data_IF_715255839538
#
_entry.id   IF_715255839538
#
_cell.length_a   1.000
_cell.length_b   1.000
_cell.length_c   1.000
_cell.angle_alpha   90.00
_cell.angle_beta   90.00
_cell.angle_gamma   90.00
#
_symmetry.space_group_name_H-M   'P 1'
#
loop_
_entity.id
_entity.type
_entity.pdbx_description
1 polymer ?
#
# COMPACT_ATOMS: atom_id res chain seq x y z
N UNK A 1 21.24 -6.89 6.18
CA UNK A 1 21.92 -5.64 5.67
C UNK A 1 20.56 -4.66 5.39
N UNK A 2 19.15 -4.67 4.81
CA UNK A 2 18.32 -4.13 4.47
C UNK A 2 17.80 -3.23 6.06
N UNK A 3 16.97 -5.12 6.43
CA UNK A 3 16.24 -4.40 8.17
C UNK A 3 17.51 -4.14 9.22
N UNK A 4 18.87 -4.10 8.96
CA UNK A 4 19.65 -3.31 9.46
C UNK A 4 19.61 -1.92 9.48
N UNK A 5 19.88 -1.28 8.19
CA UNK A 5 19.75 -0.09 7.72
C UNK A 5 18.46 0.46 8.38
N UNK A 6 17.07 -0.07 8.11
CA UNK A 6 15.94 -0.32 8.45
C UNK A 6 15.64 0.16 9.75
N UNK A 7 16.58 -0.46 10.77
CA UNK A 7 16.28 -0.29 12.08
C UNK A 7 17.33 0.86 12.67
N UNK A 8 18.39 1.00 12.30
CA UNK A 8 19.37 2.40 12.11
C UNK A 8 18.69 3.19 11.32
N UNK A 9 18.24 3.58 10.53
CA UNK A 9 17.43 4.86 9.97
C UNK A 9 15.94 5.17 10.63
N UNK A 10 15.10 4.46 11.41
CA UNK A 10 13.88 4.70 11.94
C UNK A 10 14.29 4.98 12.83
N UNK A 11 15.21 4.53 13.72
CA UNK A 11 15.64 4.69 15.48
C UNK A 11 16.19 6.02 15.56
N UNK A 12 17.01 6.38 14.43
CA UNK A 12 17.88 7.51 14.55
C UNK A 12 16.86 8.73 13.94
N UNK A 13 15.29 8.66 13.34
CA UNK A 13 14.12 9.51 13.31
C UNK A 13 12.93 9.47 13.86
N UNK A 14 13.29 8.82 14.98
CA UNK A 14 12.18 8.34 16.08
C UNK A 14 11.20 7.92 15.66
N UNK A 15 11.04 7.18 14.54
CA UNK A 15 9.98 6.31 13.57
C UNK A 15 10.22 4.69 14.18
N UNK A 16 8.99 4.36 14.61
CA UNK A 16 9.12 2.56 15.00
C UNK A 16 8.35 1.79 13.65
N UNK A 17 8.93 0.60 13.75
CA UNK A 17 8.74 -0.33 12.66
C UNK A 17 8.05 -0.90 13.24
N UNK A 18 6.38 -1.05 13.01
CA UNK A 18 5.10 -1.79 13.40
C UNK A 18 5.34 -3.04 12.66
N UNK A 19 5.35 -3.24 11.44
CA UNK A 19 5.67 -4.70 10.51
C UNK A 19 6.26 -4.11 9.13
N UNK A 20 6.83 -5.47 9.07
CA UNK A 20 7.77 -5.88 8.16
C UNK A 20 7.19 -7.11 6.84
N UNK A 21 7.60 -6.91 5.43
CA UNK A 21 7.79 -8.07 5.00
C UNK A 21 8.83 -7.88 4.00
N UNK A 22 9.82 -8.64 3.46
CA UNK A 22 10.68 -8.88 2.51
C UNK A 22 10.16 -9.71 1.53
N UNK A 23 9.69 -8.82 0.07
CA UNK A 23 9.67 -9.66 -0.96
C UNK A 23 10.52 -9.76 -2.05
N UNK A 24 11.01 -10.93 -2.98
CA UNK A 24 11.99 -10.60 -4.16
C UNK A 24 12.17 -9.57 -4.70
N UNK A 25 11.37 -8.42 -5.21
CA UNK A 25 11.46 -7.67 -5.64
C UNK A 25 10.95 -6.47 -4.96
N UNK A 26 10.40 -6.26 -3.54
CA UNK A 26 9.57 -5.20 -3.16
C UNK A 26 9.54 -5.41 -2.36
N UNK A 27 8.68 -4.54 -0.99
CA UNK A 27 9.44 -4.54 0.53
C UNK A 27 7.05 -4.14 0.72
N UNK A 28 6.94 -4.53 2.17
CA UNK A 28 6.22 -3.77 2.25
C UNK A 28 6.53 -3.47 4.43
N UNK A 29 5.88 -2.50 4.53
CA UNK A 29 6.37 -1.85 5.84
C UNK A 29 5.07 -0.93 6.61
N UNK A 30 5.13 -1.11 7.76
CA UNK A 30 3.76 -0.55 8.57
C UNK A 30 5.19 0.42 9.73
N UNK A 31 4.90 1.49 9.39
CA UNK A 31 5.27 2.18 10.63
C UNK A 31 4.49 3.05 11.60
N UNK A 32 4.77 2.80 13.14
CA UNK A 32 4.12 4.39 13.67
C UNK A 32 5.07 5.35 13.56
N UNK A 33 4.70 6.98 13.24
CA UNK A 33 5.30 8.04 12.73
C UNK A 33 4.42 9.20 13.16
N UNK A 34 5.03 9.88 14.52
CA UNK A 34 4.42 10.55 15.30
C UNK A 34 4.72 11.99 15.01
N UNK A 35 5.57 12.28 13.77
CA UNK A 35 6.50 13.50 13.39
C UNK A 35 6.64 13.81 12.28
N UNK A 36 5.83 13.10 11.84
CA UNK A 36 6.27 13.14 10.06
C UNK A 36 7.73 12.94 9.55
N UNK A 37 7.94 11.77 10.17
CA UNK A 37 9.76 11.80 10.46
C UNK A 37 9.99 10.73 9.16
N UNK A 38 8.77 9.66 8.99
CA UNK A 38 9.20 8.39 8.30
C UNK A 38 9.47 8.86 6.99
N UNK A 39 9.31 9.72 5.97
CA UNK A 39 9.60 10.23 4.52
C UNK A 39 11.13 10.51 4.20
N UNK A 40 11.99 10.77 5.28
CA UNK A 40 13.34 11.29 5.53
C UNK A 40 13.72 10.02 6.02
N UNK A 41 13.22 9.15 6.88
CA UNK A 41 14.18 8.15 6.97
C UNK A 41 13.96 6.68 6.26
N UNK A 42 12.86 6.83 5.56
CA UNK A 42 12.84 5.61 4.03
C UNK A 42 13.81 6.46 2.94
N UNK A 43 13.84 7.64 2.77
CA UNK A 43 14.29 8.55 1.33
C UNK A 43 16.33 8.02 1.91
N UNK A 44 16.64 8.03 3.21
CA UNK A 44 18.00 7.94 3.59
C UNK A 44 18.28 6.20 3.23
N UNK A 45 17.24 5.49 3.91
CA UNK A 45 17.34 4.20 3.75
C UNK A 45 18.07 3.68 2.38
N UNK A 46 16.67 4.13 1.37
CA UNK A 46 16.87 3.24 0.18
C UNK A 46 17.71 3.57 -0.71
N UNK A 47 18.13 5.04 -0.26
CA UNK A 47 19.35 5.83 -0.88
C UNK A 47 20.68 5.55 -0.29
N UNK A 48 20.89 4.90 1.14
CA UNK A 48 21.77 4.05 1.62
C UNK A 48 22.04 2.69 0.49
N UNK A 49 20.90 1.95 1.04
CA UNK A 49 20.80 0.64 0.68
C UNK A 49 21.01 0.33 -1.17
N UNK A 50 20.88 1.39 -1.82
CA UNK A 50 20.60 0.99 -3.64
C UNK A 50 22.24 1.41 -3.67
N UNK A 51 23.25 2.24 -3.24
CA UNK A 51 24.45 2.41 -3.05
C UNK A 51 25.17 1.08 -2.68
N UNK A 52 25.04 0.81 -1.52
CA UNK A 52 25.32 -0.60 -1.03
C UNK A 52 25.41 -1.92 -2.07
N UNK A 53 24.31 -1.93 -2.39
CA UNK A 53 23.57 -2.75 -3.23
C UNK A 53 24.31 -2.83 -4.53
N UNK A 54 24.78 -1.77 -5.45
CA UNK A 54 25.24 -1.41 -6.39
C UNK A 54 26.56 -1.70 -6.60
N UNK A 55 27.27 -1.27 -5.30
CA UNK A 55 28.57 -1.39 -5.10
C UNK A 55 29.27 -3.17 -5.28
N UNK A 56 28.34 -3.60 -4.34
CA UNK A 56 28.38 -4.80 -4.19
C UNK A 56 28.41 -6.09 -4.94
N UNK A 57 27.25 -5.81 -6.16
CA UNK A 57 26.81 -6.26 -7.41
C UNK A 57 27.58 -5.64 -8.61
N UNK A 58 28.42 -4.50 -8.21
CA UNK A 58 28.92 -4.02 -9.86
C UNK A 58 27.85 -3.44 -10.60
N UNK A 59 26.56 -3.14 -10.40
CA UNK A 59 25.72 -2.32 -10.88
C UNK A 59 25.98 -1.25 -11.06
N UNK A 60 25.00 -0.48 -12.23
CA UNK A 60 25.17 1.17 -12.08
C UNK A 60 23.14 1.28 -12.61
N UNK A 61 22.94 2.44 -12.17
CA UNK A 61 21.95 2.99 -12.17
C UNK A 61 20.94 2.47 -11.32
N UNK A 62 19.71 3.11 -10.91
CA UNK A 62 18.41 3.05 -10.24
C UNK A 62 17.90 1.59 -9.67
N UNK A 63 18.36 1.41 -8.20
CA UNK A 63 17.64 -0.05 -7.61
C UNK A 63 16.38 -0.47 -7.54
N UNK A 64 15.64 0.96 -7.08
CA UNK A 64 14.50 1.51 -6.73
C UNK A 64 13.79 1.89 -8.13
N UNK A 65 12.59 1.49 -8.67
CA UNK A 65 12.26 2.24 -10.11
C UNK A 65 10.97 3.42 -9.61
N UNK A 66 10.68 3.32 -8.53
CA UNK A 66 9.66 4.43 -8.45
C UNK A 66 9.92 5.07 -6.80
N UNK A 67 9.50 6.11 -6.46
CA UNK A 67 9.39 6.42 -4.84
C UNK A 67 8.31 5.36 -4.35
N UNK A 68 8.93 5.22 -2.53
CA UNK A 68 7.88 4.58 -1.98
C UNK A 68 6.54 5.31 -1.94
N UNK A 69 5.39 4.58 -1.93
CA UNK A 69 4.10 5.12 -1.58
C UNK A 69 3.87 4.80 -0.32
N UNK A 70 3.04 6.14 0.45
CA UNK A 70 2.31 5.79 1.60
C UNK A 70 0.91 6.10 1.82
N UNK A 71 -0.07 5.48 2.60
CA UNK A 71 -0.87 5.61 3.08
C UNK A 71 -1.28 5.76 4.93
N UNK A 72 -1.85 6.35 5.34
CA UNK A 72 -2.41 6.60 6.76
C UNK A 72 -3.33 5.63 6.86
N UNK A 73 -3.26 4.98 8.19
CA UNK A 73 -3.82 3.94 8.71
C UNK A 73 -4.48 4.35 10.10
N UNK A 74 -5.73 5.32 9.78
CA UNK A 74 -6.33 6.26 10.76
C UNK A 74 -7.45 5.20 11.40
N UNK A 75 -7.79 4.15 11.58
CA UNK A 75 -8.35 3.20 12.25
C UNK A 75 -7.90 1.87 12.70
N UNK A 76 -8.03 1.01 13.75
CA UNK A 76 -7.54 -0.03 14.39
C UNK A 76 -7.69 -0.74 13.43
N UNK A 77 -8.57 -0.82 12.99
CA UNK A 77 -9.88 -1.27 12.21
C UNK A 77 -8.66 -1.82 10.79
N UNK A 78 -8.40 -0.43 10.22
CA UNK A 78 -7.48 -0.26 9.03
C UNK A 78 -5.93 -1.03 9.38
N UNK A 79 -5.06 -0.76 10.45
CA UNK A 79 -3.83 -1.37 10.75
C UNK A 79 -3.28 -2.66 10.76
N UNK A 80 -5.09 -3.53 11.64
CA UNK A 80 -4.92 -4.67 11.66
C UNK A 80 -4.90 -5.40 10.26
N UNK A 81 -5.89 -4.75 9.56
CA UNK A 81 -6.14 -4.85 8.10
C UNK A 81 -5.18 -4.87 7.25
N UNK A 82 -4.21 -3.86 7.60
CA UNK A 82 -2.66 -3.73 6.99
C UNK A 82 -1.75 -4.64 7.55
N UNK A 83 -1.57 -5.00 8.97
CA UNK A 83 -0.63 -6.39 9.61
C UNK A 83 -0.83 -7.46 8.36
N UNK A 84 -1.65 -7.97 8.68
CA UNK A 84 -2.55 -9.00 8.17
C UNK A 84 -2.02 -9.24 6.47
N UNK A 85 -2.14 -7.98 6.05
CA UNK A 85 -1.68 -7.99 4.27
C UNK A 85 -0.40 -7.64 4.00
N UNK A 86 0.14 -7.34 4.90
CA UNK A 86 1.72 -7.11 5.27
C UNK A 86 2.06 -8.93 5.40
N UNK A 87 1.95 -9.41 6.18
CA UNK A 87 2.08 -10.80 6.65
C UNK A 87 1.97 -11.78 5.74
N UNK A 88 0.79 -11.69 4.88
CA UNK A 88 0.25 -12.47 4.34
C UNK A 88 1.24 -12.67 2.89
N UNK A 89 1.65 -11.52 2.07
CA UNK A 89 1.88 -11.56 0.87
C UNK A 89 2.68 -12.63 0.35
N UNK A 90 3.69 -13.51 1.24
CA UNK A 90 4.54 -14.37 0.22
C UNK A 90 3.62 -15.91 0.19
N UNK A 91 2.14 -15.55 0.89
CA UNK A 91 1.35 -16.73 0.97
C UNK A 91 0.69 -16.58 -0.33
N UNK A 92 0.16 -14.94 -0.19
CA UNK A 92 -1.02 -14.68 -1.23
C UNK A 92 -0.22 -14.75 -2.98
N UNK A 93 1.51 -14.47 -3.22
CA UNK A 93 2.33 -14.95 -4.16
C UNK A 93 2.35 -16.60 -4.38
N UNK A 94 2.08 -17.13 -3.69
CA UNK A 94 2.36 -18.52 -3.75
C UNK A 94 3.79 -18.96 -3.23
N UNK A 95 4.26 -18.17 -2.90
CA UNK A 95 6.13 -18.05 -2.03
C UNK A 95 6.42 -18.96 -0.87
N UNK A 96 5.24 -19.28 0.50
CA UNK A 96 5.40 -19.73 1.55
C UNK A 96 4.15 -19.31 2.03
N UNK A 97 3.81 -20.48 3.42
CA UNK A 97 3.20 -20.27 4.24
C UNK A 97 3.21 -19.19 5.46
N UNK A 98 2.56 -18.36 5.54
CA UNK A 98 2.95 -17.12 6.82
C UNK A 98 3.42 -17.07 7.55
N UNK A 99 3.52 -18.47 8.26
CA UNK A 99 3.75 -19.28 9.72
C UNK A 99 5.75 -19.66 9.01
N UNK A 100 5.82 -19.63 7.91
CA UNK A 100 7.16 -20.78 7.52
C UNK A 100 8.02 -19.39 6.79
N UNK A 101 7.51 -18.26 6.67
CA UNK A 101 8.33 -17.17 5.63
C UNK A 101 9.18 -16.27 6.51
N UNK A 102 10.81 -16.72 6.32
CA UNK A 102 11.31 -16.21 7.48
C UNK A 102 11.78 -14.19 7.01
N UNK A 103 11.22 -13.86 6.30
CA UNK A 103 11.63 -12.39 5.99
C UNK A 103 10.30 -11.94 6.39
N UNK A 104 9.59 -11.72 7.32
CA UNK A 104 8.33 -11.14 7.25
C UNK A 104 8.20 -11.27 9.20
N UNK A 105 7.86 -9.68 9.61
CA UNK A 105 7.52 -9.61 11.19
C UNK A 105 6.74 -10.92 11.62
N UNK A 106 6.05 -11.55 11.01
CA UNK A 106 4.80 -12.37 11.84
C UNK A 106 5.71 -13.26 12.99
N UNK A 107 7.35 -13.72 12.66
CA UNK A 107 7.63 -14.56 13.53
C UNK A 107 7.93 -13.78 15.20
N UNK A 108 8.25 -12.38 14.57
CA UNK A 108 8.16 -11.27 15.93
C UNK A 108 7.10 -11.29 16.47
N UNK A 109 6.26 -11.19 15.81
CA UNK A 109 4.67 -11.18 16.86
C UNK A 109 4.34 -12.14 17.41
N UNK A 110 4.55 -13.69 16.91
CA UNK A 110 4.19 -14.54 18.11
C UNK A 110 5.62 -14.89 19.05
N UNK A 111 6.58 -13.92 19.30
CA UNK A 111 7.87 -14.01 20.09
C UNK A 111 7.01 -12.97 21.19
N UNK A 112 6.44 -11.74 19.95
CA UNK A 112 6.40 -10.76 21.49
C UNK A 112 4.99 -11.56 22.81
N UNK A 113 3.85 -12.50 22.41
CA UNK A 113 3.32 -13.38 23.25
C UNK A 113 3.95 -13.45 24.33
N UNK A 114 5.25 -14.02 24.07
CA UNK A 114 6.33 -15.18 25.05
C UNK A 114 7.04 -13.88 25.64
N UNK A 115 6.62 -12.59 25.86
CA UNK A 115 7.44 -11.48 26.30
C UNK A 115 9.25 -11.48 25.89
N UNK A 116 9.35 -12.44 24.50
CA UNK A 116 10.59 -12.67 24.25
C UNK A 116 10.97 -11.40 22.82
N UNK A 117 11.23 -9.70 22.77
CA UNK A 117 11.01 -8.87 22.43
C UNK A 117 12.56 -8.50 22.04
N UNK A 118 13.32 -9.58 22.68
CA UNK A 118 14.97 -9.21 22.52
C UNK A 118 15.67 -9.06 21.03
N UNK A 119 14.98 -10.17 20.20
CA UNK A 119 15.43 -10.51 18.70
C UNK A 119 14.61 -9.67 17.11
N UNK A 120 13.77 -9.10 17.32
CA UNK A 120 13.12 -8.51 16.77
C UNK A 120 13.72 -7.21 15.79
N UNK A 121 12.87 -6.85 14.61
CA UNK A 121 13.29 -5.45 13.92
C UNK A 121 12.02 -4.45 14.38
N UNK A 122 11.04 -5.17 14.80
CA UNK A 122 9.47 -4.44 14.66
C UNK A 122 9.14 -4.23 16.12
N UNK A 123 8.40 -3.92 16.40
CA UNK A 123 7.45 -3.29 17.96
C UNK A 123 6.11 -3.63 17.65
N UNK A 124 5.62 -4.92 17.46
CA UNK A 124 4.27 -5.24 17.58
C UNK A 124 3.55 -4.55 18.92
N UNK A 125 3.63 -4.03 19.75
CA UNK A 125 3.17 -3.66 21.20
C UNK A 125 1.39 -3.47 20.98
N UNK A 126 1.42 -1.84 20.25
CA UNK A 126 0.66 -1.01 19.44
C UNK A 126 -0.65 -2.41 18.87
N UNK A 127 -0.14 -3.07 18.34
CA UNK A 127 -0.87 -4.29 17.63
C UNK A 127 -1.62 -5.06 18.53
N UNK A 128 -0.71 -5.88 19.35
CA UNK A 128 -0.66 -7.11 20.14
C UNK A 128 -1.67 -6.36 21.26
N UNK A 129 -1.59 -5.40 21.49
CA UNK A 129 -2.87 -4.68 22.67
C UNK A 129 -4.34 -4.63 21.69
N UNK A 130 -4.54 -4.82 20.18
CA UNK A 130 -5.79 -5.08 19.93
C UNK A 130 -6.29 -6.65 20.00
N UNK A 131 -5.48 -7.68 20.48
CA UNK A 131 -6.09 -9.02 20.77
C UNK A 131 -5.49 -9.45 22.27
N UNK A 132 -6.76 -10.27 22.73
CA UNK A 132 -6.63 -11.00 23.71
C UNK A 132 -5.81 -12.23 23.89
N UNK A 133 -4.94 -12.74 22.90
CA UNK A 133 -3.75 -13.51 22.76
C UNK A 133 -3.46 -14.04 21.99
N UNK A 134 -2.07 -14.00 21.60
CA UNK A 134 -1.45 -14.92 20.76
C UNK A 134 -2.36 -16.06 19.58
N UNK A 135 -3.29 -16.59 20.16
CA UNK A 135 -4.16 -17.50 19.27
C UNK A 135 -4.97 -16.55 18.55
N UNK A 136 -6.03 -15.57 19.13
CA UNK A 136 -6.45 -14.70 18.28
C UNK A 136 -5.50 -13.89 17.51
N UNK A 137 -4.23 -13.47 17.62
CA UNK A 137 -4.04 -12.87 16.37
C UNK A 137 -3.70 -13.67 14.99
N UNK A 138 -3.48 -15.20 15.65
CA UNK A 138 -3.27 -15.92 14.54
C UNK A 138 -4.32 -16.46 13.33
N UNK A 139 -5.31 -16.64 14.69
CA UNK A 139 -6.09 -17.42 13.97
C UNK A 139 -7.18 -16.09 12.82
N UNK A 140 -6.60 -14.48 13.49
CA UNK A 140 -7.11 -13.42 12.48
C UNK A 140 -6.07 -13.54 11.31
N UNK A 141 -5.18 -13.48 11.71
CA UNK A 141 -3.82 -13.55 10.40
C UNK A 141 -4.03 -14.56 9.42
N UNK A 142 -4.75 -15.98 9.82
CA UNK A 142 -4.70 -16.81 8.87
C UNK A 142 -5.75 -16.76 8.31
N UNK A 143 -7.09 -15.86 8.88
CA UNK A 143 -8.42 -16.17 8.22
C UNK A 143 -8.71 -15.12 7.07
N UNK A 144 -9.34 -15.60 6.20
CA UNK A 144 -9.75 -14.74 5.13
C UNK A 144 -10.51 -13.46 5.20
N UNK A 145 -9.94 -12.29 4.74
CA UNK A 145 -10.70 -10.91 4.62
C UNK A 145 -11.97 -10.93 4.76
N UNK A 146 -12.75 -10.87 5.54
CA UNK A 146 -14.08 -10.81 5.55
C UNK A 146 -14.86 -9.85 4.41
N UNK A 147 -16.11 -9.67 4.02
CA UNK A 147 -16.37 -8.26 3.19
C UNK A 147 -16.48 -6.79 3.38
N UNK A 148 -16.14 -6.41 5.15
CA UNK A 148 -15.89 -5.71 6.22
C UNK A 148 -14.60 -5.12 6.34
N UNK A 149 -13.77 -6.08 5.52
CA UNK A 149 -12.46 -5.54 6.04
C UNK A 149 -12.00 -4.59 5.09
N UNK A 150 -11.33 -3.57 5.48
CA UNK A 150 -10.74 -2.67 4.70
C UNK A 150 -9.94 -3.28 3.51
N UNK A 151 -10.23 -2.71 2.31
CA UNK A 151 -9.06 -3.37 1.38
C UNK A 151 -7.76 -2.67 1.23
N UNK A 152 -7.27 -3.85 1.98
CA UNK A 152 -5.43 -3.02 1.67
C UNK A 152 -4.96 -3.80 -0.02
N UNK A 153 -4.96 -2.46 -0.74
CA UNK A 153 -4.24 -2.88 -2.16
C UNK A 153 -2.38 -3.31 -2.09
N UNK A 154 -1.93 -4.03 -3.09
CA UNK A 154 -1.10 -4.07 -2.84
C UNK A 154 -0.47 -2.19 -3.88
N UNK A 155 0.42 -1.53 -3.16
CA UNK A 155 0.65 -0.10 -3.89
C UNK A 155 2.01 -0.69 -4.96
N UNK A 156 2.15 -1.52 -5.09
CA UNK A 156 3.33 -1.96 -6.10
C UNK A 156 2.76 -3.03 -7.44
N UNK A 157 1.00 -2.92 -7.15
CA UNK A 157 0.12 -2.93 -8.29
C UNK A 157 1.14 -2.67 -9.61
N UNK A 158 1.07 -3.83 -10.43
CA UNK A 158 1.96 -2.98 -11.52
C UNK A 158 0.75 -2.63 -12.22
N UNK A 159 1.46 -1.49 -13.38
CA UNK A 159 0.41 -0.90 -13.90
C UNK A 159 -0.48 -1.56 -14.67
N UNK A 160 -0.16 -2.78 -15.39
CA UNK A 160 -1.25 -3.55 -15.96
C UNK A 160 -2.05 -4.32 -15.11
N UNK A 161 -1.83 -4.11 -13.68
CA UNK A 161 -3.25 -4.63 -12.76
C UNK A 161 -4.40 -3.77 -12.28
N UNK A 162 -3.63 -2.37 -12.63
CA UNK A 162 -4.10 -1.43 -12.09
C UNK A 162 -4.93 -0.66 -12.95
N UNK A 163 -4.29 -0.95 -14.81
CA UNK A 163 -5.17 -0.72 -15.28
C UNK A 163 -6.41 -1.46 -15.55
N UNK A 164 -6.19 -3.17 -15.55
CA UNK A 164 -6.74 -4.15 -15.23
C UNK A 164 -8.34 -3.68 -14.27
N UNK A 165 -7.81 -3.07 -13.44
CA UNK A 165 -8.87 -2.77 -12.24
C UNK A 165 -9.67 -1.72 -12.76
N UNK A 166 -8.70 -1.16 -13.38
CA UNK A 166 -9.70 0.42 -13.75
C UNK A 166 -10.53 0.03 -14.90
N UNK A 167 -9.97 -0.71 -15.76
CA UNK A 167 -11.09 -1.10 -16.78
C UNK A 167 -12.32 -2.37 -16.25
N UNK A 168 -11.95 -3.03 -15.63
CA UNK A 168 -13.08 -3.46 -14.66
C UNK A 168 -14.22 -2.53 -14.08
N UNK A 169 -13.58 -1.57 -13.21
CA UNK A 169 -14.45 -0.34 -12.75
C UNK A 169 -14.95 0.05 -14.29
N UNK A 170 -14.52 0.36 -15.07
CA UNK A 170 -15.34 1.33 -15.94
C UNK A 170 -16.24 -0.21 -16.90
N UNK A 171 -15.77 -0.81 -16.93
CA UNK A 171 -17.23 -1.87 -17.23
C UNK A 171 -17.87 -2.28 -16.56
N UNK A 172 -18.48 -2.11 -15.44
CA UNK A 172 -19.12 -2.21 -14.27
C UNK A 172 -20.49 -0.82 -14.70
N UNK A 173 -19.59 0.58 -15.06
CA UNK A 173 -20.31 1.18 -15.41
C UNK A 173 -21.04 0.95 -17.00
N UNK A 174 -20.34 0.35 -17.60
CA UNK A 174 -21.33 -0.49 -18.70
C UNK A 174 -20.41 -0.05 -20.08
N UNK A 175 -18.80 0.83 -19.70
CA UNK A 175 -18.23 0.81 -20.91
C UNK A 175 -16.82 0.54 -20.54
N UNK A 176 -16.30 -0.40 -21.23
CA UNK A 176 -14.70 -0.44 -21.04
C UNK A 176 -13.67 0.43 -21.80
N UNK A 177 -12.72 0.64 -20.86
CA UNK A 177 -11.39 1.58 -20.88
C UNK A 177 -11.50 1.92 -22.18
N UNK A 178 -11.05 1.42 -22.96
CA UNK A 178 -10.59 1.29 -24.70
C UNK A 178 -12.03 2.01 -25.68
N UNK A 179 -13.23 2.09 -24.92
CA UNK A 179 -13.99 2.53 -25.84
C UNK A 179 -14.65 4.20 -25.07
N UNK A 180 -13.90 4.19 -24.30
CA UNK A 180 -14.59 5.37 -23.92
C UNK A 180 -14.19 7.17 -24.44
N UNK A 181 -12.98 6.65 -25.98
CA UNK A 181 -13.19 7.96 -26.34
C UNK A 181 -14.43 8.18 -27.31
N UNK A 182 -15.30 7.23 -27.69
CA UNK A 182 -16.37 7.03 -28.68
C UNK A 182 -17.63 7.14 -27.66
N UNK A 183 -17.58 6.90 -26.49
CA UNK A 183 -18.91 7.41 -25.62
C UNK A 183 -19.53 8.41 -25.66
N UNK A 184 -20.60 8.65 -25.56
CA UNK A 184 -21.02 9.74 -25.68
C UNK A 184 -20.63 10.96 -24.22
N UNK A 185 -20.49 12.21 -24.71
CA UNK A 185 -19.70 13.16 -23.28
C UNK A 185 -19.96 12.61 -21.88
N UNK A 186 -21.36 12.92 -21.66
CA UNK A 186 -22.02 12.97 -20.33
C UNK A 186 -21.53 11.19 -19.73
N UNK A 187 -22.08 10.14 -20.20
CA UNK A 187 -22.06 9.11 -19.72
C UNK A 187 -19.61 8.90 -19.63
N UNK A 188 -19.01 9.23 -20.66
CA UNK A 188 -17.38 9.00 -20.53
C UNK A 188 -17.19 10.16 -19.31
N UNK A 189 -17.72 11.08 -19.09
CA UNK A 189 -17.37 11.89 -17.94
C UNK A 189 -17.40 11.58 -16.93
N UNK A 190 -19.10 11.03 -16.57
CA UNK A 190 -19.14 9.93 -15.62
C UNK A 190 -18.50 9.01 -14.65
N UNK A 191 -17.80 8.41 -15.96
CA UNK A 191 -17.00 6.73 -15.74
C UNK A 191 -15.34 7.80 -15.74
N UNK A 192 -14.92 8.92 -15.90
CA UNK A 192 -13.86 9.62 -15.91
C UNK A 192 -13.92 9.81 -14.22
N UNK A 193 -15.29 10.74 -13.66
CA UNK A 193 -15.24 11.11 -12.06
C UNK A 193 -15.53 10.03 -11.72
N UNK A 194 -15.97 8.29 -11.85
CA UNK A 194 -15.91 7.55 -10.75
C UNK A 194 -14.32 7.10 -10.53
N UNK A 195 -13.54 6.77 -11.78
CA UNK A 195 -12.35 6.29 -11.73
C UNK A 195 -11.28 7.18 -10.66
N UNK A 196 -11.62 8.27 -11.17
CA UNK A 196 -10.58 9.56 -10.19
C UNK A 196 -11.45 9.46 -8.69
N UNK A 197 -12.70 9.64 -8.87
CA UNK A 197 -12.74 9.33 -7.21
C UNK A 197 -12.48 7.84 -6.45
N UNK A 198 -12.19 6.67 -7.39
CA UNK A 198 -12.19 5.23 -7.15
C UNK A 198 -10.61 5.84 -6.46
N UNK A 199 -9.32 6.67 -6.55
CA UNK A 199 -8.44 6.96 -6.32
C UNK A 199 -7.49 6.61 -7.92
N UNK A 200 -7.89 6.76 -8.74
CA UNK A 200 -7.01 7.14 -9.97
C UNK A 200 -6.65 8.46 -10.17
N UNK A 201 -5.36 8.90 -10.42
CA UNK A 201 -4.83 10.32 -10.86
C UNK A 201 -5.22 10.70 -12.28
N UNK A 202 -5.19 11.84 -12.59
CA UNK A 202 -5.38 12.50 -13.83
C UNK A 202 -4.24 11.69 -14.92
N UNK A 203 -3.27 11.79 -14.80
CA UNK A 203 -2.05 10.84 -15.33
C UNK A 203 -2.70 9.26 -16.00
N UNK A 204 -3.04 8.52 -15.12
CA UNK A 204 -3.32 7.23 -15.18
C UNK A 204 -4.78 7.18 -15.77
N UNK A 205 -5.35 8.17 -15.69
CA UNK A 205 -6.75 8.14 -16.34
C UNK A 205 -6.79 8.41 -17.69
N UNK A 206 -5.24 9.44 -18.58
CA UNK A 206 -5.29 10.16 -19.32
C UNK A 206 -4.61 8.64 -20.22
N UNK A 207 -3.74 7.98 -19.25
CA UNK A 207 -2.45 7.36 -19.78
C UNK A 207 -3.26 5.70 -20.53
N UNK A 208 -4.79 5.42 -19.64
CA UNK A 208 -5.22 4.19 -19.89
C UNK A 208 -6.46 4.21 -20.69
N UNK A 209 -6.96 5.67 -20.75
CA UNK A 209 -7.88 6.19 -21.56
C UNK A 209 -7.06 6.82 -23.13
N UNK A 210 -6.49 6.93 -23.02
CA UNK A 210 -5.75 8.38 -23.75
C UNK A 210 -6.39 9.15 -24.17
N UNK A 211 -7.44 9.64 -23.10
CA UNK A 211 -8.11 11.30 -23.31
C UNK A 211 -7.24 11.90 -23.08
N UNK A 212 -7.00 13.13 -23.03
CA UNK A 212 -6.38 14.06 -23.01
C UNK A 212 -6.50 14.69 -21.42
N UNK A 213 -5.19 14.87 -20.64
CA UNK A 213 -4.39 15.50 -18.93
C UNK A 213 -5.80 16.88 -18.65
N UNK A 214 -5.91 17.57 -19.70
CA UNK A 214 -6.71 18.99 -19.87
C UNK A 214 -8.38 18.40 -19.89
N UNK A 215 -8.43 17.82 -20.85
CA UNK A 215 -10.39 16.95 -20.63
C UNK A 215 -10.41 16.54 -19.63
N UNK A 216 -9.32 15.47 -18.79
CA UNK A 216 -9.90 14.65 -17.98
C UNK A 216 -9.62 15.83 -16.30
N UNK A 217 -8.56 16.14 -16.05
CA UNK A 217 -8.76 17.58 -15.33
C UNK A 217 -9.85 18.71 -15.24
N UNK A 218 -10.55 19.03 -16.10
CA UNK A 218 -11.57 19.73 -16.39
C UNK A 218 -12.95 19.11 -16.42
N UNK A 219 -13.55 17.76 -16.47
CA UNK A 219 -14.66 16.59 -16.32
C UNK A 219 -13.96 16.49 -14.82
N UNK A 220 -13.23 15.97 -13.91
CA UNK A 220 -12.80 16.19 -12.66
C UNK A 220 -13.25 17.21 -11.62
N UNK A 221 -12.60 18.47 -11.97
CA UNK A 221 -13.03 19.84 -11.31
C UNK A 221 -15.09 20.14 -11.58
N UNK A 222 -15.04 19.53 -12.73
CA UNK A 222 -16.68 19.85 -12.73
C UNK A 222 -17.81 18.94 -11.81
N UNK A 223 -17.23 17.95 -11.86
CA UNK A 223 -18.15 17.09 -11.19
C UNK A 223 -17.74 17.33 -9.34
N UNK A 224 -16.50 17.75 -9.09
CA UNK A 224 -16.22 18.14 -8.15
C UNK A 224 -16.84 19.14 -7.17
N UNK A 225 -17.04 19.96 -8.48
CA UNK A 225 -17.95 21.20 -7.61
C UNK A 225 -19.55 20.90 -7.75
N UNK A 226 -20.01 20.32 -8.45
CA UNK A 226 -21.63 19.72 -8.25
C UNK A 226 -21.77 18.78 -7.13
N UNK A 227 -20.83 17.72 -6.67
CA UNK A 227 -20.75 16.98 -5.31
C UNK A 227 -21.20 18.05 -4.17
N UNK A 228 -20.05 18.76 -4.16
CA UNK A 228 -19.96 19.99 -3.30
C UNK A 228 -20.91 20.60 -3.28
N UNK A 229 -21.75 21.34 -4.09
CA UNK A 229 -23.44 21.95 -3.62
C UNK A 229 -23.92 20.80 -3.54
N UNK A 230 -24.24 19.83 -3.61
CA UNK A 230 -25.60 18.77 -3.48
C UNK A 230 -24.89 18.26 -1.92
N UNK A 231 -24.47 18.51 -1.32
CA UNK A 231 -23.91 18.02 -0.10
C UNK A 231 -24.05 18.95 0.90
N UNK A 232 -23.42 20.52 0.55
CA UNK A 232 -23.75 21.85 0.92
C UNK A 232 -25.16 22.62 1.32
N UNK A 233 -26.38 21.78 0.62
CA UNK A 233 -28.00 22.06 0.60
C UNK A 233 -28.61 21.36 1.79
N UNK A 234 -28.25 20.40 2.56
CA UNK A 234 -28.82 19.42 3.44
C UNK A 234 -27.63 20.36 4.97
#
# INVERSE_FOLDING_TARGET
>A
EFLELMRDCCREAGVTVVAWCLMGNHVHLVFADYEDAMSAAMHRLLLTYARRFNKRTGRTGHLFQNRFDRRSLDTDRYLMAAIRYVHANPQEAGIALIERYPWSSFAEYLRAYDNDMTRGFSDPSCVLELFESAKGFLDYSLSMPDGSDPVIHDMDETEWERRAFADKMAKRLGVPLNELKTVAPSRRDGIIFALHDGGYTVREIERYTGISKSTVSRIVRAYAQVKAQAEGSE
#
